data_IF_083779396223
#
_entry.id   IF_083779396223
#
_cell.length_a   1.000
_cell.length_b   1.000
_cell.length_c   1.000
_cell.angle_alpha   90.00
_cell.angle_beta   90.00
_cell.angle_gamma   90.00
#
_symmetry.space_group_name_H-M   'P 1'
#
loop_
_entity.id
_entity.type
_entity.pdbx_description
1 polymer ?
#
# COMPACT_ATOMS: atom_id res chain seq x y z
N UNK A 1 -10.89 23.30 -47.17
CA UNK A 1 -10.79 21.67 -48.06
C UNK A 1 -9.48 21.48 -46.90
N UNK A 2 -9.63 20.65 -46.06
CA UNK A 2 -8.60 20.11 -45.21
C UNK A 2 -8.52 18.36 -45.85
N UNK A 3 -7.11 18.15 -46.45
CA UNK A 3 -6.26 17.46 -47.24
C UNK A 3 -6.00 16.15 -45.43
N UNK A 4 -6.02 14.99 -45.82
CA UNK A 4 -5.82 13.72 -44.14
C UNK A 4 -4.14 13.81 -44.55
N UNK A 5 -3.04 13.93 -44.07
CA UNK A 5 -2.09 14.06 -43.65
C UNK A 5 -1.91 12.02 -43.42
N UNK A 6 -0.87 11.58 -44.50
CA UNK A 6 -0.37 10.37 -45.21
C UNK A 6 0.20 9.92 -43.85
N UNK A 7 0.32 8.87 -43.08
CA UNK A 7 1.23 7.79 -42.65
C UNK A 7 2.93 7.93 -42.71
N UNK A 8 2.68 8.40 -43.51
CA UNK A 8 4.12 8.09 -44.26
C UNK A 8 4.91 9.36 -43.84
N UNK A 9 4.21 10.26 -43.68
CA UNK A 9 4.59 11.89 -43.16
C UNK A 9 5.04 12.03 -42.01
N UNK A 10 4.48 11.41 -40.99
CA UNK A 10 4.96 10.83 -39.31
C UNK A 10 6.10 10.45 -39.19
N UNK A 11 6.93 9.79 -40.07
CA UNK A 11 8.19 9.10 -39.94
C UNK A 11 9.50 9.88 -39.93
N UNK A 12 9.36 11.14 -40.95
CA UNK A 12 10.25 11.83 -41.62
C UNK A 12 10.94 13.15 -40.89
N UNK A 13 10.16 13.21 -39.53
CA UNK A 13 10.65 14.85 -38.74
C UNK A 13 11.75 13.91 -37.58
N UNK A 14 12.62 13.38 -38.00
CA UNK A 14 13.82 13.45 -36.67
C UNK A 14 14.70 14.37 -36.83
N UNK A 15 14.47 15.37 -36.46
CA UNK A 15 15.63 16.52 -36.42
C UNK A 15 16.64 15.48 -35.62
N UNK A 16 17.95 15.60 -36.35
CA UNK A 16 19.64 15.89 -35.65
C UNK A 16 19.95 17.27 -34.63
N UNK A 17 19.90 16.32 -33.28
CA UNK A 17 20.53 17.13 -32.20
C UNK A 17 22.07 17.50 -32.79
N UNK A 18 23.07 18.02 -32.49
CA UNK A 18 24.30 18.31 -32.33
C UNK A 18 25.17 17.68 -31.03
N UNK A 19 25.86 16.46 -31.26
CA UNK A 19 26.61 15.92 -30.51
C UNK A 19 27.77 16.84 -30.04
N UNK A 20 27.60 17.27 -28.43
CA UNK A 20 28.58 17.94 -28.01
C UNK A 20 29.61 16.74 -27.28
N UNK A 21 30.33 16.80 -27.61
CA UNK A 21 31.59 15.82 -26.95
C UNK A 21 32.11 16.50 -26.15
N UNK A 22 31.73 16.54 -24.65
CA UNK A 22 32.47 17.26 -22.98
C UNK A 22 33.55 16.09 -22.78
N UNK A 23 34.93 16.16 -23.37
CA UNK A 23 35.62 15.41 -22.21
C UNK A 23 35.87 16.14 -20.67
N UNK A 24 35.61 15.51 -20.10
CA UNK A 24 35.69 15.97 -18.81
C UNK A 24 36.16 14.39 -17.73
N UNK A 25 37.42 14.61 -17.62
CA UNK A 25 38.09 13.94 -16.34
C UNK A 25 37.47 13.54 -15.05
N UNK A 26 37.81 12.31 -14.75
CA UNK A 26 36.82 11.82 -13.73
C UNK A 26 37.43 12.60 -12.16
N UNK A 27 36.08 12.68 -11.15
CA UNK A 27 35.94 12.82 -10.20
C UNK A 27 35.45 11.82 -9.14
N UNK A 28 36.20 10.40 -9.19
CA UNK A 28 35.11 9.47 -7.92
C UNK A 28 35.30 10.43 -6.85
N UNK A 29 33.49 11.06 -7.28
CA UNK A 29 33.19 11.88 -5.99
C UNK A 29 32.39 10.27 -4.86
N UNK A 30 32.52 10.24 -3.66
CA UNK A 30 32.03 9.37 -3.14
C UNK A 30 30.46 9.26 -3.24
N UNK A 31 29.57 8.69 -3.29
CA UNK A 31 28.52 8.10 -3.53
C UNK A 31 27.70 8.25 -2.07
N UNK A 32 27.05 9.46 -2.27
CA UNK A 32 26.09 9.76 -1.63
C UNK A 32 24.85 8.86 -1.41
N UNK A 33 24.21 8.48 -0.39
CA UNK A 33 23.43 8.05 -0.94
C UNK A 33 22.45 8.42 -1.27
N UNK A 34 21.85 8.28 -2.44
CA UNK A 34 20.77 8.95 -2.58
C UNK A 34 19.72 8.49 -2.12
N UNK A 35 19.01 9.14 -0.78
CA UNK A 35 17.40 9.10 -0.04
C UNK A 35 16.65 8.18 -1.63
N UNK A 36 15.67 7.79 -1.11
CA UNK A 36 14.67 7.37 -2.01
C UNK A 36 14.02 8.47 -2.22
N UNK A 37 14.01 8.74 -3.47
CA UNK A 37 13.34 10.29 -3.78
C UNK A 37 12.35 9.66 -3.88
N UNK A 38 11.03 10.94 -3.71
CA UNK A 38 9.25 10.71 -3.71
C UNK A 38 9.31 10.77 -5.00
N UNK A 39 8.52 9.16 -5.95
CA UNK A 39 8.58 9.55 -7.07
C UNK A 39 7.95 10.65 -8.31
N UNK A 40 8.46 11.33 -9.00
CA UNK A 40 7.81 12.30 -9.68
C UNK A 40 6.49 12.00 -10.43
N UNK A 41 5.51 12.83 -9.54
CA UNK A 41 4.24 13.09 -10.33
C UNK A 41 4.01 14.09 -10.96
N UNK A 42 3.23 13.95 -12.11
CA UNK A 42 2.92 14.96 -13.20
C UNK A 42 1.45 14.97 -13.09
N UNK A 43 0.83 16.18 -13.26
CA UNK A 43 -0.66 16.61 -12.95
C UNK A 43 -0.99 17.06 -11.57
N UNK A 44 -2.22 17.21 -11.90
CA UNK A 44 -2.40 17.27 -10.19
C UNK A 44 -2.94 16.22 -9.55
N UNK A 45 -3.23 16.54 -8.15
CA UNK A 45 -3.95 15.14 -7.27
C UNK A 45 -5.26 14.54 -8.07
N UNK A 46 -4.88 13.61 -8.01
CA UNK A 46 -6.33 12.07 -8.37
C UNK A 46 -6.63 11.08 -7.26
N UNK A 47 -7.49 11.01 -6.20
CA UNK A 47 -7.64 9.99 -5.23
C UNK A 47 -9.11 9.71 -5.70
N UNK A 48 -8.91 8.28 -6.19
CA UNK A 48 -10.06 6.94 -6.10
C UNK A 48 -10.83 5.95 -4.94
N UNK A 49 -11.00 6.35 -4.43
CA UNK A 49 -11.70 5.75 -2.78
C UNK A 49 -11.77 4.61 -3.43
N UNK A 50 -10.98 3.80 -2.28
CA UNK A 50 -11.27 1.80 -2.58
C UNK A 50 -11.27 1.26 -1.11
N UNK A 51 -11.90 -0.10 -1.07
CA UNK A 51 -12.20 -0.31 -0.08
C UNK A 51 -10.67 -1.37 0.32
N UNK A 52 -10.64 -1.48 1.80
CA UNK A 52 -9.51 -2.66 2.44
C UNK A 52 -10.54 -3.72 2.52
N UNK A 53 -9.93 -4.73 2.24
CA UNK A 53 -11.04 -5.73 2.23
C UNK A 53 -11.39 -6.27 4.11
N UNK A 54 -9.93 -6.05 4.85
CA UNK A 54 -10.11 -6.19 6.27
C UNK A 54 -11.20 -5.18 6.71
N UNK A 55 -12.02 -4.90 6.58
CA UNK A 55 -13.21 -4.13 6.92
C UNK A 55 -14.03 -4.90 6.98
N UNK A 56 -14.12 -5.98 6.30
CA UNK A 56 -15.12 -7.18 6.42
C UNK A 56 -14.48 -8.60 7.39
N UNK A 57 -13.20 -8.37 7.85
CA UNK A 57 -12.46 -9.40 8.96
C UNK A 57 -13.78 -10.05 9.43
N UNK A 58 -14.35 -10.29 10.27
CA UNK A 58 -15.62 -11.14 11.20
C UNK A 58 -16.00 -12.03 10.00
N UNK A 59 -16.76 -11.23 9.28
CA UNK A 59 -17.68 -12.39 7.92
C UNK A 59 -16.29 -12.93 6.82
N UNK A 60 -15.78 -12.53 6.59
CA UNK A 60 -14.51 -13.09 5.86
C UNK A 60 -13.69 -14.18 6.31
N UNK A 61 -13.32 -13.83 7.96
CA UNK A 61 -13.02 -15.04 9.05
C UNK A 61 -14.24 -16.43 9.45
N UNK A 62 -15.66 -15.89 9.11
CA UNK A 62 -16.66 -16.75 9.30
C UNK A 62 -16.64 -17.73 7.81
N UNK A 63 -16.55 -16.75 6.64
CA UNK A 63 -16.81 -17.79 5.53
C UNK A 63 -15.36 -18.41 5.19
N UNK A 64 -14.17 -18.21 5.54
CA UNK A 64 -12.78 -18.98 5.42
C UNK A 64 -13.26 -20.57 6.18
N UNK A 65 -13.67 -20.22 7.68
CA UNK A 65 -14.17 -21.74 8.43
C UNK A 65 -15.16 -22.09 7.77
N UNK A 66 -16.32 -21.52 7.55
CA UNK A 66 -17.53 -22.31 7.21
C UNK A 66 -17.76 -21.75 5.76
N UNK A 67 -17.54 -21.55 4.30
CA UNK A 67 -18.13 -21.23 3.42
C UNK A 67 -19.52 -20.84 3.21
N UNK A 68 -20.40 -21.56 4.19
CA UNK A 68 -21.65 -21.59 4.05
C UNK A 68 -22.47 -19.92 5.33
N UNK A 69 -21.13 -19.08 5.32
CA UNK A 69 -21.30 -18.19 7.01
C UNK A 69 -20.41 -17.40 6.10
N UNK A 70 -20.53 -16.08 6.37
CA UNK A 70 -19.95 -14.94 6.69
C UNK A 70 -20.31 -14.50 4.70
N UNK A 71 -19.51 -13.80 4.18
CA UNK A 71 -19.13 -13.71 2.60
C UNK A 71 -17.60 -13.73 2.12
N UNK A 72 -17.59 -14.19 0.82
CA UNK A 72 -16.47 -14.34 0.61
C UNK A 72 -15.99 -12.74 -0.44
N UNK A 73 -14.42 -13.05 -0.81
CA UNK A 73 -13.84 -11.88 -1.63
C UNK A 73 -14.87 -11.55 -2.91
N UNK A 74 -15.66 -11.94 -3.79
CA UNK A 74 -16.04 -11.93 -4.56
C UNK A 74 -17.61 -11.15 -4.57
N UNK A 75 -17.86 -11.28 -2.96
CA UNK A 75 -19.34 -10.24 -2.21
C UNK A 75 -18.29 -9.31 -2.33
N UNK A 76 -17.41 -9.21 -1.34
CA UNK A 76 -16.83 -7.45 -1.25
C UNK A 76 -16.41 -7.01 -2.42
N UNK A 77 -16.51 -7.14 -3.53
CA UNK A 77 -16.11 -6.93 -5.00
C UNK A 77 -17.73 -5.98 -5.11
N UNK A 78 -18.78 -7.06 -5.31
CA UNK A 78 -20.03 -6.61 -5.35
C UNK A 78 -20.48 -5.47 -4.63
N UNK A 79 -20.26 -5.71 -3.67
CA UNK A 79 -20.12 -4.39 -2.16
C UNK A 79 -19.52 -3.71 -3.04
N UNK A 80 -18.48 -3.36 -3.00
CA UNK A 80 -17.64 -2.11 -3.68
C UNK A 80 -18.32 -1.38 -4.70
N UNK A 81 -18.66 -2.24 -5.92
CA UNK A 81 -19.38 -1.82 -7.43
C UNK A 81 -20.94 -0.91 -6.61
N UNK A 82 -22.09 -1.89 -5.88
CA UNK A 82 -22.82 -1.27 -5.57
C UNK A 82 -22.99 -0.04 -5.02
N UNK A 83 -22.06 0.33 -4.19
CA UNK A 83 -21.61 1.47 -3.03
C UNK A 83 -20.66 2.16 -4.16
N UNK A 84 -20.04 2.25 -5.35
CA UNK A 84 -19.36 3.18 -6.66
C UNK A 84 -17.78 3.21 -6.06
N UNK A 85 -17.22 1.93 -5.51
CA UNK A 85 -15.64 2.49 -4.98
C UNK A 85 -15.28 2.04 -6.69
N UNK A 86 -14.06 2.71 -6.56
CA UNK A 86 -13.01 2.79 -7.59
C UNK A 86 -12.08 1.44 -7.84
N UNK A 87 -11.76 0.64 -6.28
CA UNK A 87 -10.81 -0.28 -6.40
C UNK A 87 -11.64 -0.93 -5.14
N UNK A 88 -10.91 -2.00 -5.11
CA UNK A 88 -10.64 -2.87 -3.51
C UNK A 88 -9.16 -2.83 -3.63
N UNK A 89 -8.83 -3.20 -2.65
CA UNK A 89 -7.34 -3.92 -1.83
C UNK A 89 -7.75 -4.74 -1.30
N UNK A 90 -7.65 -6.36 -1.83
CA UNK A 90 -7.83 -7.30 -1.51
C UNK A 90 -6.99 -7.98 -0.55
N UNK A 91 -6.88 -8.52 0.63
CA UNK A 91 -6.07 -8.71 1.66
C UNK A 91 -5.73 -9.66 1.67
N UNK A 92 -5.00 -10.75 1.77
CA UNK A 92 -4.42 -11.66 1.21
C UNK A 92 -4.84 -12.90 2.42
N UNK A 93 -5.25 -12.53 3.64
CA UNK A 93 -5.72 -13.12 4.82
C UNK A 93 -7.02 -14.04 4.13
N UNK A 94 -7.59 -13.53 3.57
CA UNK A 94 -9.10 -13.88 2.83
C UNK A 94 -9.09 -14.84 1.50
N UNK A 95 -7.94 -15.21 1.35
CA UNK A 95 -7.55 -15.75 -0.19
C UNK A 95 -7.77 -17.33 0.58
N UNK A 96 -8.41 -18.16 -0.47
CA UNK A 96 -8.58 -19.76 -0.17
C UNK A 96 -6.54 -20.12 -0.24
N UNK A 97 -6.34 -20.69 0.88
CA UNK A 97 -5.53 -21.63 0.95
C UNK A 97 -4.27 -20.73 2.28
N UNK A 98 -4.47 -19.47 2.20
CA UNK A 98 -3.68 -18.75 3.26
C UNK A 98 -2.93 -19.39 4.42
N UNK A 99 -2.09 -19.15 4.73
CA UNK A 99 -1.05 -18.31 4.27
C UNK A 99 -0.20 -18.83 3.14
N UNK A 100 -0.07 -20.22 2.18
CA UNK A 100 -0.04 -20.24 0.87
C UNK A 100 -0.81 -19.41 -0.39
N UNK A 101 -0.62 -19.55 -1.45
CA UNK A 101 -0.98 -19.01 -2.33
C UNK A 101 -2.28 -19.49 -3.06
N UNK A 102 -3.00 -18.93 -3.32
CA UNK A 102 -4.78 -19.55 -3.80
C UNK A 102 -4.16 -20.07 -5.55
N UNK A 103 -4.93 -20.84 -6.19
CA UNK A 103 -4.52 -21.43 -6.73
C UNK A 103 -5.13 -20.54 -8.64
N UNK A 104 -4.60 -20.66 -9.39
CA UNK A 104 -4.59 -19.82 -11.04
C UNK A 104 -6.06 -19.65 -11.03
N UNK A 105 -6.39 -21.07 -11.06
CA UNK A 105 -8.25 -20.62 -11.57
C UNK A 105 -8.82 -19.55 -10.94
N UNK A 106 -8.64 -19.63 -9.36
CA UNK A 106 -9.62 -18.90 -8.44
C UNK A 106 -9.06 -17.29 -8.63
N UNK A 107 -7.80 -17.11 -8.52
CA UNK A 107 -7.22 -15.82 -9.36
C UNK A 107 -7.66 -15.23 -10.73
N UNK A 108 -7.67 -15.90 -11.77
CA UNK A 108 -8.10 -16.07 -12.82
C UNK A 108 -10.08 -15.35 -12.87
N UNK A 109 -10.41 -16.47 -12.04
CA UNK A 109 -12.03 -16.27 -11.41
C UNK A 109 -12.12 -14.45 -11.40
N UNK A 110 -11.44 -14.19 -10.24
CA UNK A 110 -11.18 -13.16 -8.82
C UNK A 110 -11.10 -12.16 -9.93
N UNK A 111 -10.36 -11.66 -10.98
CA UNK A 111 -10.16 -10.89 -11.79
C UNK A 111 -10.98 -10.76 -13.03
N UNK A 112 -11.31 -11.47 -13.54
CA UNK A 112 -12.56 -11.67 -14.26
C UNK A 112 -13.56 -10.50 -13.74
N UNK A 113 -14.01 -11.01 -12.43
CA UNK A 113 -15.16 -10.39 -11.87
C UNK A 113 -15.13 -9.14 -11.42
N UNK A 114 -13.87 -8.15 -10.71
CA UNK A 114 -13.27 -7.18 -10.45
C UNK A 114 -13.60 -6.66 -12.12
N UNK A 115 -12.75 -7.04 -13.13
CA UNK A 115 -13.09 -6.33 -14.41
C UNK A 115 -14.37 -5.97 -14.78
N UNK A 116 -15.34 -6.67 -15.24
CA UNK A 116 -16.93 -7.05 -15.29
C UNK A 116 -17.65 -5.79 -14.28
N UNK A 117 -17.08 -5.65 -12.86
CA UNK A 117 -17.61 -4.53 -12.23
C UNK A 117 -17.13 -3.35 -12.73
N UNK A 118 -16.17 -3.17 -13.35
CA UNK A 118 -15.68 -1.99 -13.33
C UNK A 118 -14.74 -1.52 -12.32
N UNK A 119 -14.36 -2.42 -11.08
CA UNK A 119 -13.09 -1.91 -10.36
C UNK A 119 -11.92 -2.36 -11.30
N UNK A 120 -10.94 -2.21 -10.16
CA UNK A 120 -9.62 -2.32 -10.03
C UNK A 120 -9.38 -3.16 -8.79
N UNK A 121 -7.71 -4.22 -8.71
CA UNK A 121 -7.18 -3.89 -7.28
C UNK A 121 -6.52 -2.88 -7.22
N UNK A 122 -6.75 -2.47 -5.61
CA UNK A 122 -5.80 -1.08 -5.50
C UNK A 122 -4.45 -1.51 -4.95
N UNK A 123 -4.13 -2.71 -4.23
CA UNK A 123 -3.40 -3.40 -3.51
C UNK A 123 -3.68 -4.81 -3.12
N UNK A 124 -3.01 -5.93 -2.66
CA UNK A 124 -2.83 -7.03 -1.79
C UNK A 124 -2.02 -6.76 -0.52
N UNK A 125 -1.68 -7.54 0.42
CA UNK A 125 -0.60 -7.71 1.58
C UNK A 125 -1.27 -9.02 2.02
N UNK A 126 0.14 -9.53 2.91
CA UNK A 126 0.33 -10.38 3.44
C UNK A 126 1.13 -9.99 5.09
N UNK A 127 1.08 -10.87 6.20
CA UNK A 127 1.79 -11.23 6.76
C UNK A 127 3.17 -11.50 6.42
N UNK A 128 4.08 -10.76 7.47
CA UNK A 128 5.34 -11.41 7.36
C UNK A 128 6.61 -10.91 8.69
N UNK A 129 7.18 -11.36 9.34
CA UNK A 129 8.31 -10.67 10.23
C UNK A 129 9.67 -10.91 9.72
N UNK A 130 9.72 -9.55 9.64
CA UNK A 130 11.43 -9.17 9.71
C UNK A 130 12.30 -8.92 10.56
N UNK A 131 11.37 -8.28 11.62
CA UNK A 131 12.38 -8.27 13.08
C UNK A 131 12.42 -9.16 13.71
N UNK A 132 12.20 -10.48 13.28
CA UNK A 132 12.45 -11.94 14.31
C UNK A 132 13.91 -12.09 14.21
N UNK A 133 14.76 -12.40 15.83
CA UNK A 133 16.29 -12.99 15.86
C UNK A 133 16.46 -14.29 14.78
N UNK A 134 15.38 -15.16 14.65
CA UNK A 134 15.79 -16.37 14.00
C UNK A 134 16.08 -15.89 12.57
N UNK A 135 16.84 -16.10 11.70
CA UNK A 135 16.88 -15.72 10.31
C UNK A 135 16.15 -16.36 9.40
N UNK A 136 15.59 -17.67 9.86
CA UNK A 136 14.99 -18.18 9.11
C UNK A 136 13.47 -17.79 9.26
N UNK A 137 13.05 -17.28 9.88
CA UNK A 137 11.66 -16.47 10.28
C UNK A 137 12.07 -15.45 9.00
N UNK A 138 12.41 -14.85 9.24
CA UNK A 138 12.49 -13.52 8.64
C UNK A 138 12.93 -14.10 6.45
N UNK A 139 13.60 -15.21 5.91
CA UNK A 139 13.43 -15.69 5.18
C UNK A 139 12.24 -16.51 5.04
N UNK A 140 11.90 -17.00 5.76
CA UNK A 140 10.33 -17.31 5.55
C UNK A 140 9.48 -15.95 4.99
N UNK A 141 9.42 -15.24 5.42
CA UNK A 141 8.73 -13.73 5.31
C UNK A 141 9.34 -13.46 4.00
N UNK A 142 10.16 -13.25 3.53
CA UNK A 142 10.81 -13.00 2.38
C UNK A 142 10.42 -13.51 1.48
N UNK A 143 10.29 -15.15 1.37
CA UNK A 143 9.21 -16.20 0.46
C UNK A 143 8.28 -15.93 0.60
N UNK A 144 7.49 -15.54 1.46
CA UNK A 144 6.24 -15.62 1.41
C UNK A 144 5.41 -13.92 0.80
N UNK A 145 6.30 -12.60 0.51
CA UNK A 145 6.04 -11.24 0.28
C UNK A 145 6.81 -11.60 -1.11
N UNK A 146 7.67 -12.49 -1.77
CA UNK A 146 7.53 -12.73 -3.23
C UNK A 146 7.20 -13.75 -3.75
N UNK A 147 5.86 -14.76 -3.05
CA UNK A 147 5.03 -15.70 -3.83
C UNK A 147 3.91 -14.26 -4.00
N UNK A 148 3.09 -13.61 -2.99
CA UNK A 148 2.62 -12.70 -3.53
C UNK A 148 2.54 -11.54 -3.84
N UNK A 149 3.25 -11.62 -4.30
CA UNK A 149 4.43 -10.09 -5.51
C UNK A 149 3.63 -11.06 -6.67
N UNK A 150 3.72 -12.02 -7.21
CA UNK A 150 3.35 -13.05 -7.93
C UNK A 150 1.86 -12.74 -8.37
N UNK A 151 1.27 -13.35 -7.00
CA UNK A 151 -0.51 -13.40 -6.97
C UNK A 151 -0.82 -11.79 -7.23
N UNK A 152 0.07 -10.78 -7.18
CA UNK A 152 -0.60 -9.14 -7.17
C UNK A 152 -0.57 -9.06 -8.55
N UNK A 153 0.76 -9.44 -9.08
CA UNK A 153 1.05 -9.29 -11.21
C UNK A 153 -0.19 -10.12 -11.91
N UNK A 154 -0.52 -11.08 -10.79
CA UNK A 154 -1.55 -11.96 -12.17
C UNK A 154 -3.05 -11.49 -11.30
N UNK A 155 -3.39 -10.80 -10.27
CA UNK A 155 -4.63 -9.80 -10.31
C UNK A 155 -4.87 -8.56 -10.67
N UNK A 156 -3.24 -8.11 -11.50
CA UNK A 156 -3.27 -6.63 -11.54
C UNK A 156 -3.09 -5.82 -10.65
N UNK A 157 -2.65 -6.15 -9.29
CA UNK A 157 -2.44 -5.07 -8.29
C UNK A 157 -1.42 -4.44 -8.25
N UNK A 158 -1.08 -3.43 -8.06
CA UNK A 158 0.21 -2.81 -8.37
C UNK A 158 0.73 -2.49 -7.13
N UNK A 159 0.76 -2.72 -5.65
CA UNK A 159 1.10 -2.80 -4.27
C UNK A 159 1.20 -4.07 -3.83
N UNK A 160 2.17 -4.75 -3.21
CA UNK A 160 1.97 -5.58 -2.19
C UNK A 160 1.95 -4.86 -0.73
N UNK A 161 1.15 -4.67 0.24
CA UNK A 161 1.92 -4.41 1.55
C UNK A 161 2.65 -5.51 2.42
N UNK A 162 4.40 -4.72 2.96
CA UNK A 162 5.05 -5.61 3.74
C UNK A 162 4.79 -4.88 5.25
N UNK A 163 4.75 -5.70 6.62
CA UNK A 163 4.96 -5.22 7.67
C UNK A 163 6.60 -4.91 7.57
N UNK A 164 7.46 -4.05 8.32
CA UNK A 164 8.32 -4.21 9.52
C UNK A 164 7.71 -4.38 10.98
N UNK A 165 7.04 -4.90 11.05
CA UNK A 165 6.39 -4.96 12.34
C UNK A 165 6.69 -6.95 12.64
N UNK A 166 6.81 -7.09 14.24
CA UNK A 166 6.61 -8.92 14.68
C UNK A 166 5.21 -8.80 14.31
N UNK A 167 5.33 -10.75 14.69
CA UNK A 167 4.24 -11.03 14.58
C UNK A 167 4.23 -12.33 15.79
N UNK A 168 2.77 -12.65 16.15
CA UNK A 168 2.42 -13.58 17.20
C UNK A 168 3.69 -14.75 16.76
N UNK A 169 4.10 -15.20 18.72
CA UNK A 169 3.87 -15.14 19.16
C UNK A 169 4.11 -13.75 20.00
N UNK A 170 4.85 -13.13 19.43
CA UNK A 170 5.82 -11.82 20.31
C UNK A 170 5.06 -10.46 20.39
N UNK A 171 4.98 -9.72 21.20
CA UNK A 171 4.06 -8.50 21.52
C UNK A 171 4.28 -7.54 20.53
N UNK A 172 5.86 -7.18 20.33
CA UNK A 172 6.77 -6.44 19.95
C UNK A 172 7.72 -6.73 19.01
N UNK A 173 8.53 -6.26 18.66
CA UNK A 173 10.02 -6.12 18.32
C UNK A 173 11.22 -6.14 18.47
N UNK A 174 11.22 -5.65 19.80
CA UNK A 174 11.92 -5.73 20.96
C UNK A 174 12.04 -7.47 21.37
N UNK A 175 10.76 -7.74 21.67
CA UNK A 175 10.92 -9.18 22.00
C UNK A 175 11.11 -10.40 20.85
N UNK A 176 10.61 -9.74 19.86
CA UNK A 176 10.69 -11.14 18.41
C UNK A 176 12.40 -10.70 18.02
N UNK A 177 13.12 -9.25 18.51
CA UNK A 177 14.73 -9.44 17.64
C UNK A 177 15.37 -9.69 19.21
N UNK A 178 15.27 -10.63 20.02
CA UNK A 178 15.80 -11.31 21.07
C UNK A 178 16.41 -9.94 21.90
N UNK A 179 15.71 -8.65 21.78
CA UNK A 179 16.35 -7.46 22.36
C UNK A 179 17.99 -6.71 21.53
N UNK A 180 17.41 -6.96 20.52
CA UNK A 180 18.67 -6.43 19.20
C UNK A 180 18.64 -4.94 19.17
N UNK A 181 19.68 -4.35 19.02
CA UNK A 181 19.58 -2.97 19.14
C UNK A 181 18.51 -2.23 17.46
N UNK A 182 18.02 -1.20 17.83
CA UNK A 182 16.87 -1.10 16.69
C UNK A 182 17.90 -0.81 15.35
N UNK A 183 19.25 -0.42 15.07
CA UNK A 183 19.81 -0.30 14.00
C UNK A 183 20.00 -1.30 13.68
N UNK A 184 20.68 -2.66 14.42
CA UNK A 184 20.52 -4.39 14.17
C UNK A 184 19.25 -4.68 13.67
N UNK A 185 17.99 -4.69 13.70
CA UNK A 185 16.89 -4.63 13.58
C UNK A 185 16.50 -4.33 12.33
N UNK A 186 16.80 -2.46 11.97
CA UNK A 186 16.41 -2.12 11.10
C UNK A 186 17.03 -2.16 9.74
N UNK A 187 18.36 -2.69 9.72
CA UNK A 187 19.53 -3.61 8.89
C UNK A 187 18.66 -5.09 8.52
N UNK A 188 18.04 -5.38 9.41
CA UNK A 188 17.33 -7.20 8.79
C UNK A 188 16.12 -6.13 8.14
N UNK A 189 15.35 -5.48 8.23
CA UNK A 189 14.11 -5.67 7.70
C UNK A 189 14.20 -4.82 6.59
N UNK A 190 15.33 -3.71 6.50
CA UNK A 190 16.04 -3.15 5.01
C UNK A 190 16.26 -4.29 3.69
N UNK A 191 17.25 -5.28 4.51
CA UNK A 191 17.76 -6.03 3.54
C UNK A 191 16.42 -7.19 3.27
N UNK A 192 15.59 -7.50 3.83
CA UNK A 192 14.52 -8.13 3.63
C UNK A 192 13.90 -7.30 2.66
N UNK A 193 13.36 -6.33 2.59
CA UNK A 193 13.02 -5.38 1.87
C UNK A 193 13.58 -4.92 0.52
N UNK A 194 14.27 -4.82 0.54
CA UNK A 194 15.50 -4.99 -0.52
C UNK A 194 14.90 -5.92 -1.35
N UNK A 195 15.19 -7.80 -1.24
CA UNK A 195 14.82 -8.74 -1.78
C UNK A 195 13.61 -8.55 -2.11
N UNK A 196 12.92 -8.34 -1.51
CA UNK A 196 11.58 -8.51 -2.00
C UNK A 196 10.89 -7.17 -2.99
N UNK A 197 11.82 -6.00 -3.04
CA UNK A 197 11.60 -4.85 -3.88
C UNK A 197 12.11 -5.24 -5.17
N UNK A 198 13.38 -5.93 -5.13
CA UNK A 198 14.01 -6.53 -6.21
C UNK A 198 12.88 -7.83 -6.93
N UNK A 199 12.48 -8.63 -6.46
CA UNK A 199 11.55 -9.13 -7.02
C UNK A 199 10.14 -8.69 -7.45
N UNK A 200 9.48 -7.68 -6.77
CA UNK A 200 8.96 -6.59 -7.39
C UNK A 200 8.89 -6.26 -8.53
N UNK A 201 10.02 -5.34 -8.86
CA UNK A 201 10.67 -4.89 -9.94
C UNK A 201 10.23 -5.75 -11.30
N UNK A 202 10.57 -7.25 -11.05
CA UNK A 202 10.46 -8.02 -12.56
C UNK A 202 9.07 -8.19 -12.44
N UNK A 203 8.09 -8.20 -11.63
CA UNK A 203 6.80 -8.44 -11.81
C UNK A 203 5.57 -6.87 -12.07
N UNK A 204 6.48 -6.10 -12.04
CA UNK A 204 5.93 -4.55 -11.71
C UNK A 204 5.24 -4.26 -10.81
N UNK A 205 5.42 -4.75 -9.81
CA UNK A 205 4.86 -4.40 -8.38
C UNK A 205 5.21 -4.00 -6.94
N UNK A 206 5.36 -3.13 -6.52
CA UNK A 206 5.52 -2.22 -5.64
C UNK A 206 5.57 -3.14 -4.49
N UNK A 207 6.46 -2.88 -3.57
CA UNK A 207 6.51 -3.54 -2.14
C UNK A 207 6.48 -2.03 -1.82
N UNK A 208 4.98 -1.99 -0.56
CA UNK A 208 4.25 -1.25 0.20
C UNK A 208 4.34 -1.25 1.53
N UNK A 209 5.66 -0.44 2.02
CA UNK A 209 5.87 -0.63 3.88
C UNK A 209 4.67 -0.05 4.28
N UNK A 210 4.12 -0.45 5.19
CA UNK A 210 2.98 -0.07 5.93
C UNK A 210 3.67 0.21 7.60
N UNK A 211 3.51 1.71 7.77
CA UNK A 211 3.77 2.09 9.59
C UNK A 211 2.36 1.37 10.17
N UNK A 212 2.51 -0.09 11.02
CA UNK A 212 1.53 -0.86 11.90
C UNK A 212 1.78 -0.40 13.15
N UNK A 213 2.53 0.47 13.61
CA UNK A 213 2.37 1.13 15.17
C UNK A 213 3.52 0.07 16.01
N UNK A 214 4.08 -1.04 15.51
CA UNK A 214 5.30 -1.45 16.49
C UNK A 214 6.89 -1.21 16.25
N UNK A 215 7.37 -1.36 14.77
CA UNK A 215 8.69 -0.93 14.80
C UNK A 215 8.96 0.16 14.18
N UNK A 216 7.74 0.36 12.81
CA UNK A 216 7.21 1.57 12.52
C UNK A 216 6.55 2.27 12.97
N UNK A 217 6.65 2.98 14.09
CA UNK A 217 5.37 4.15 14.74
C UNK A 217 5.41 5.34 14.82
N UNK A 218 6.60 5.82 14.16
CA UNK A 218 6.80 7.54 13.87
C UNK A 218 7.01 7.68 12.31
N UNK A 219 6.88 8.96 12.07
CA UNK A 219 7.08 9.16 10.55
C UNK A 219 8.48 9.13 10.15
N UNK A 220 9.75 9.87 11.25
CA UNK A 220 11.06 9.84 10.72
C UNK A 220 11.55 8.18 10.94
N UNK A 221 10.84 7.47 11.53
CA UNK A 221 11.44 5.67 12.04
C UNK A 221 10.79 5.43 10.13
N UNK A 222 9.82 5.52 9.66
CA UNK A 222 9.31 5.00 8.38
C UNK A 222 10.13 5.38 7.64
N UNK A 223 10.58 6.85 7.01
CA UNK A 223 11.20 7.69 6.30
C UNK A 223 12.77 6.92 6.56
N UNK A 224 13.47 6.93 7.59
CA UNK A 224 14.76 6.13 8.20
C UNK A 224 14.42 4.68 7.55
N UNK A 225 13.68 3.98 7.32
CA UNK A 225 13.61 2.85 6.80
C UNK A 225 13.69 2.67 5.57
N UNK A 226 13.11 3.54 5.09
CA UNK A 226 12.94 3.92 2.90
C UNK A 226 14.27 4.25 2.70
N UNK A 227 14.81 4.82 3.53
CA UNK A 227 16.29 5.31 3.17
C UNK A 227 17.29 3.95 2.78
N UNK A 228 17.28 3.36 4.26
CA UNK A 228 17.57 2.61 4.13
C UNK A 228 17.27 1.38 3.26
N UNK A 229 16.52 0.78 2.74
CA UNK A 229 15.67 0.09 1.29
C UNK A 229 16.53 1.02 -0.02
N UNK A 230 16.66 2.09 0.19
CA UNK A 230 16.74 2.29 -1.14
C UNK A 230 16.74 1.59 -2.18
N UNK A 231 15.62 1.31 -2.54
CA UNK A 231 15.17 0.61 -3.47
C UNK A 231 13.58 1.67 -4.53
N UNK A 232 13.88 1.64 -5.62
CA UNK A 232 12.41 2.51 -6.34
C UNK A 232 11.40 1.34 -6.36
N UNK A 233 11.12 0.27 -6.16
CA UNK A 233 10.17 -0.48 -6.33
C UNK A 233 9.90 -1.26 -4.27
N UNK A 234 10.49 -0.02 -3.68
CA UNK A 234 10.04 -0.54 -2.11
C UNK A 234 9.42 0.86 -1.77
N UNK A 235 8.07 1.61 -1.28
CA UNK A 235 7.68 2.57 -0.83
C UNK A 235 6.51 2.86 0.20
N UNK A 236 6.42 3.45 0.71
CA UNK A 236 5.56 3.84 1.48
C UNK A 236 3.72 3.39 1.65
N UNK A 237 3.49 2.86 2.55
CA UNK A 237 1.94 2.45 2.73
C UNK A 237 1.43 3.25 3.57
N UNK A 238 0.63 4.39 3.46
CA UNK A 238 0.56 5.03 4.94
C UNK A 238 -0.69 4.73 5.45
N UNK A 239 -0.62 4.51 6.86
CA UNK A 239 -1.90 4.13 7.58
C UNK A 239 -2.36 5.37 8.57
N UNK A 240 -3.56 5.72 8.55
CA UNK A 240 -3.84 7.09 8.79
C UNK A 240 -3.88 6.53 10.64
N UNK A 241 -4.03 5.71 10.90
CA UNK A 241 -4.62 5.15 12.17
C UNK A 241 -2.98 4.55 13.08
N UNK A 242 -2.06 4.68 12.61
CA UNK A 242 -1.12 3.91 13.13
C UNK A 242 0.50 4.82 13.74
N UNK A 243 0.36 6.10 13.32
CA UNK A 243 1.44 6.71 14.17
C UNK A 243 1.15 6.97 15.47
N UNK A 244 2.12 6.55 16.38
CA UNK A 244 1.52 6.63 17.52
C UNK A 244 2.59 7.55 18.34
N UNK A 245 2.48 9.20 17.74
CA UNK A 245 2.94 10.79 18.06
C UNK A 245 2.27 11.15 18.83
N UNK A 246 2.43 12.07 18.89
CA UNK A 246 1.76 13.61 19.47
C UNK A 246 0.97 14.25 18.63
N UNK A 247 1.70 14.40 17.07
CA UNK A 247 0.61 14.91 15.89
C UNK A 247 1.29 13.85 15.26
N UNK A 248 -0.03 12.82 14.95
CA UNK A 248 0.09 12.30 13.41
C UNK A 248 -0.01 12.92 12.36
N UNK A 249 -0.40 13.88 12.10
CA UNK A 249 -0.76 14.33 10.80
C UNK A 249 0.41 14.86 10.44
N UNK A 250 1.23 15.75 11.34
CA UNK A 250 2.64 15.88 10.73
C UNK A 250 3.47 14.70 10.65
N UNK A 251 3.40 13.34 11.26
CA UNK A 251 3.79 12.16 10.43
C UNK A 251 3.70 12.27 8.78
N UNK A 252 1.81 12.09 8.76
CA UNK A 252 1.36 11.39 7.44
C UNK A 252 2.08 12.62 6.27
N UNK A 253 2.01 13.79 6.79
CA UNK A 253 2.39 15.22 6.01
C UNK A 253 4.02 14.53 5.19
N UNK A 254 4.39 14.33 6.85
CA UNK A 254 5.90 13.83 6.28
C UNK A 254 6.07 12.52 5.35
N UNK A 255 5.29 11.72 5.31
CA UNK A 255 5.05 10.29 4.30
C UNK A 255 4.71 10.54 3.31
N UNK A 256 3.30 11.37 3.20
CA UNK A 256 2.94 11.20 2.02
C UNK A 256 3.41 11.48 0.43
N UNK A 257 4.33 12.29 0.24
CA UNK A 257 5.48 12.19 -1.18
C UNK A 257 5.66 11.22 -1.48
N UNK A 258 6.18 9.69 -0.42
CA UNK A 258 6.58 8.59 -0.17
C UNK A 258 5.71 7.71 -0.22
N UNK A 259 4.49 7.70 -0.67
CA UNK A 259 3.08 7.00 -0.65
C UNK A 259 3.01 6.34 -1.98
N UNK A 260 2.80 5.25 -1.74
CA UNK A 260 1.99 4.53 -3.28
C UNK A 260 0.65 3.70 -3.13
N UNK A 261 -0.15 3.81 -1.67
CA UNK A 261 -0.59 3.17 -0.86
C UNK A 261 -1.25 3.56 0.49
N UNK A 262 -2.58 3.74 1.06
CA UNK A 262 -2.83 4.24 2.14
C UNK A 262 -3.90 3.46 2.67
N UNK A 263 -4.12 3.45 3.88
CA UNK A 263 -5.66 2.81 4.49
C UNK A 263 -5.63 4.04 5.35
N UNK A 264 -6.31 4.50 5.12
CA UNK A 264 -7.44 5.65 5.47
C UNK A 264 -8.29 4.89 7.08
N UNK A 265 -8.00 5.31 8.31
CA UNK A 265 -8.66 4.55 9.33
C UNK A 265 -9.98 5.98 9.82
N UNK A 266 -11.07 5.16 10.72
CA UNK A 266 -11.75 6.01 11.22
C UNK A 266 -11.26 6.96 12.54
N UNK A 267 -10.23 6.38 13.01
CA UNK A 267 -9.36 7.05 14.38
C UNK A 267 -8.06 7.13 13.98
N UNK A 268 -7.54 7.92 14.61
CA UNK A 268 -5.97 8.10 15.04
C UNK A 268 -5.92 7.02 15.91
N UNK A 269 -4.49 6.58 16.37
CA UNK A 269 -3.94 5.07 16.88
C UNK A 269 -5.29 4.18 16.81
N UNK A 270 -5.74 4.07 15.87
CA UNK A 270 -6.98 2.50 16.07
C UNK A 270 -7.67 2.23 17.15
N UNK A 271 -7.79 3.07 18.18
CA UNK A 271 -8.43 2.54 19.93
C UNK A 271 -10.20 3.28 19.33
N UNK A 272 -10.71 3.01 20.81
CA UNK A 272 -11.95 3.44 20.65
C UNK A 272 -11.97 4.50 21.36
N UNK A 273 -11.36 5.37 21.75
CA UNK A 273 -10.69 6.31 22.82
C UNK A 273 -9.85 7.28 22.16
N UNK A 274 -8.92 7.22 20.96
CA UNK A 274 -8.59 7.81 20.03
C UNK A 274 -9.82 8.88 19.07
N UNK A 275 -8.83 10.08 18.86
CA UNK A 275 -9.69 11.07 17.96
C UNK A 275 -10.61 10.38 16.50
N UNK A 276 -11.33 11.01 16.04
CA UNK A 276 -11.52 10.64 15.08
C UNK A 276 -10.64 11.17 13.72
N UNK A 277 -10.50 10.38 12.72
CA UNK A 277 -9.59 11.51 11.16
C UNK A 277 -10.48 12.46 11.24
N UNK A 278 -10.13 13.49 11.01
CA UNK A 278 -10.18 14.50 10.19
C UNK A 278 -9.91 14.50 8.57
N UNK A 279 -11.11 13.79 7.88
CA UNK A 279 -10.73 13.27 6.58
C UNK A 279 -10.55 14.47 5.83
N UNK A 280 -11.10 15.80 5.73
CA UNK A 280 -10.81 16.83 5.49
C UNK A 280 -9.39 17.28 5.23
N UNK A 281 -8.72 16.91 6.42
CA UNK A 281 -6.91 17.31 6.57
C UNK A 281 -6.02 16.46 5.84
N UNK A 282 -6.75 14.78 5.95
CA UNK A 282 -6.03 13.93 5.33
C UNK A 282 -6.39 14.31 3.69
N UNK A 283 -7.04 14.45 3.39
CA UNK A 283 -7.43 14.64 1.92
C UNK A 283 -6.76 15.87 1.41
N UNK A 284 -6.48 16.64 2.49
CA UNK A 284 -5.44 18.08 1.86
C UNK A 284 -4.28 17.53 2.04
N UNK A 285 -3.56 17.06 3.43
CA UNK A 285 -2.71 16.11 2.88
C UNK A 285 -1.73 15.44 1.77
N UNK A 286 -2.28 15.07 1.78
CA UNK A 286 -2.61 14.08 0.31
C UNK A 286 -2.97 14.40 -0.63
N UNK A 287 -3.30 15.81 -1.36
CA UNK A 287 -3.35 16.23 -2.24
C UNK A 287 -1.85 17.21 -2.72
N UNK A 288 -1.56 17.92 -1.33
CA UNK A 288 -0.22 18.84 -1.62
C UNK A 288 1.00 17.86 -1.89
N UNK A 289 0.70 16.56 -1.65
CA UNK A 289 1.82 15.53 -2.27
C UNK A 289 1.79 15.63 -3.70
N UNK A 290 0.57 15.86 -4.13
CA UNK A 290 0.07 15.88 -5.44
C UNK A 290 -0.06 13.98 -5.81
N UNK A 291 -0.57 13.06 -5.20
CA UNK A 291 -0.69 11.87 -5.44
C UNK A 291 -1.65 11.58 -6.26
N UNK A 292 -1.79 10.99 -6.73
CA UNK A 292 -2.47 9.94 -7.88
C UNK A 292 -2.55 8.33 -8.11
N UNK A 293 -3.81 7.91 -7.38
CA UNK A 293 -3.90 6.76 -7.18
C UNK A 293 -5.14 6.58 -5.93
N UNK A 294 -5.16 5.34 -5.85
CA UNK A 294 -6.24 4.92 -4.31
C UNK A 294 -6.22 5.23 -3.39
N UNK A 295 -6.97 5.53 -2.72
CA UNK A 295 -7.03 5.62 -1.18
C UNK A 295 -7.77 5.51 -0.29
N UNK A 296 -7.56 3.74 0.00
CA UNK A 296 -8.36 2.70 0.58
C UNK A 296 -8.73 3.03 2.36
N UNK A 297 -10.25 2.66 2.68
CA UNK A 297 -10.50 3.44 3.48
C UNK A 297 -10.83 1.81 4.36
N UNK A 298 -10.84 1.85 5.74
CA UNK A 298 -10.69 0.84 6.66
C UNK A 298 -11.06 1.03 7.86
N UNK A 299 -12.89 0.60 8.19
CA UNK A 299 -13.26 0.55 9.26
C UNK A 299 -13.27 -1.02 10.00
N UNK A 300 -13.45 -0.84 10.99
CA UNK A 300 -13.29 -1.86 12.43
C UNK A 300 -14.09 -1.65 13.39
N UNK A 301 -14.77 -2.87 14.10
CA UNK A 301 -15.00 -3.16 15.43
C UNK A 301 -14.52 -2.69 16.44
N UNK A 302 -13.33 -2.81 16.46
CA UNK A 302 -12.50 -1.84 17.79
C UNK A 302 -12.99 -2.05 19.08
N UNK A 303 -14.13 -3.46 19.48
CA UNK A 303 -14.71 -3.46 20.87
C UNK A 303 -16.20 -2.64 20.69
N UNK A 304 -16.82 -1.92 19.55
CA UNK A 304 -18.07 -1.82 19.53
C UNK A 304 -19.01 -2.48 19.24
N UNK A 305 -20.03 -2.98 19.98
CA UNK A 305 -21.46 -3.53 20.27
C UNK A 305 -21.89 -3.64 18.87
N UNK A 306 -22.04 -2.51 18.46
CA UNK A 306 -23.10 -2.10 17.33
C UNK A 306 -22.22 -1.90 16.22
N UNK A 307 -21.09 -2.14 16.21
CA UNK A 307 -20.82 -2.42 14.59
C UNK A 307 -21.03 -3.08 13.63
N UNK A 308 -21.23 -2.79 12.26
CA UNK A 308 -22.15 -3.41 11.82
C UNK A 308 -21.01 -2.56 10.21
N UNK A 309 -20.26 -3.56 9.49
CA UNK A 309 -19.64 -3.17 8.23
C UNK A 309 -20.21 -2.32 7.21
N UNK A 310 -21.20 -3.38 6.87
CA UNK A 310 -22.60 -3.12 5.83
C UNK A 310 -23.00 -0.90 5.88
N UNK A 311 -22.87 -0.63 7.48
CA UNK A 311 -23.33 0.79 7.62
C UNK A 311 -22.24 1.30 7.72
N UNK A 312 -21.11 1.07 8.46
CA UNK A 312 -19.98 1.21 8.70
C UNK A 312 -19.07 1.87 7.64
N UNK A 313 -18.89 1.45 6.74
CA UNK A 313 -18.04 1.57 5.17
C UNK A 313 -18.86 2.67 4.03
N UNK A 314 -20.39 1.90 3.76
CA UNK A 314 -20.70 3.62 3.21
C UNK A 314 -20.93 4.82 4.00
N UNK A 315 -20.78 4.76 5.21
CA UNK A 315 -20.98 6.35 6.11
C UNK A 315 -19.08 6.80 5.78
N UNK A 316 -18.30 6.00 6.32
CA UNK A 316 -16.91 6.77 5.94
C UNK A 316 -16.41 6.93 4.32
N UNK A 317 -17.18 5.88 3.38
CA UNK A 317 -17.12 6.54 2.14
C UNK A 317 -17.64 8.13 1.60
N UNK A 318 -18.99 8.03 1.94
CA UNK A 318 -19.44 9.04 2.17
C UNK A 318 -18.84 10.73 2.55
N UNK A 319 -18.35 10.14 3.79
CA UNK A 319 -17.57 11.22 4.47
C UNK A 319 -16.35 11.44 3.19
N UNK A 320 -15.54 10.52 3.17
CA UNK A 320 -14.08 10.68 2.53
C UNK A 320 -14.78 11.32 1.00
N UNK A 321 -15.70 11.05 0.50
CA UNK A 321 -16.04 11.72 -0.99
C UNK A 321 -16.80 13.21 -0.82
N UNK A 322 -17.22 13.45 0.74
CA UNK A 322 -17.30 14.81 0.93
C UNK A 322 -16.09 16.14 0.90
N UNK A 323 -15.20 15.10 1.90
CA UNK A 323 -13.96 16.04 1.80
C UNK A 323 -12.97 15.88 0.14
N UNK A 324 -13.10 14.99 -0.54
CA UNK A 324 -12.53 15.01 -1.37
C UNK A 324 -13.29 15.74 -2.37
N UNK A 325 -14.63 16.56 -2.51
CA UNK A 325 -15.04 17.49 -3.34
C UNK A 325 -14.66 18.99 -2.59
N UNK A 326 -14.72 18.63 -1.39
CA UNK A 326 -14.50 20.10 -0.49
C UNK A 326 -13.23 20.51 -0.52
N UNK A 327 -12.06 19.14 -1.23
CA UNK A 327 -10.54 20.34 -1.21
C UNK A 327 -10.43 20.22 -2.51
N UNK A 328 -11.12 20.12 -4.00
CA UNK A 328 -10.93 20.44 -4.65
C UNK A 328 -10.81 21.86 -5.10
N UNK A 329 -9.57 22.09 -5.73
CA UNK A 329 -9.49 23.43 -5.81
C UNK A 329 -9.74 23.62 -7.52
N UNK A 330 -11.13 24.84 -7.57
CA UNK A 330 -10.97 24.74 -8.98
C UNK A 330 -10.25 25.18 -9.67
#
# INVERSE_FOLDING_TARGET
>A
MNTPVSRRQFLTTSATLPVVMATGLGLAGAGGLMAAEPGRRTGGARLKPSLNAFSFLELLNANAKDPAQGIDLFRVCDFCAEHGFEGVDATGYFFPGYPGVPDDAYLIRLKRHVFNLGLCFSGTGVRNDFTAADPRVRAEGVQRIKAWIEVAAKLGAPTVRAFADSQPPFKDWMQASGGASRDTVEAWVAEALQECAEHGAKYGVIVAVQNHGDFISTGPEHLSLLRRVNHEWCAAMVDTGKYLTADPYADIALMAPHAVNWQIKETLQSTMTSPRVDLKRIVTIIRASGYRGYVPIETLRMGRQDYDSFTEIPRMLAALREAIAATEVT
#
